data_IF_331943062789
#
_entry.id   IF_331943062789
#
_cell.length_a   1.000
_cell.length_b   1.000
_cell.length_c   1.000
_cell.angle_alpha   90.00
_cell.angle_beta   90.00
_cell.angle_gamma   90.00
#
_symmetry.space_group_name_H-M   'P 1'
#
loop_
_entity.id
_entity.type
_entity.pdbx_description
1 polymer ?
#
# COMPACT_ATOMS: atom_id res chain seq x y z
N UNK A 1 45.80 -5.19 36.23
CA UNK A 1 44.41 -3.96 36.45
C UNK A 1 44.24 -3.18 35.75
N UNK A 2 45.14 -3.41 34.28
CA UNK A 2 45.14 -2.12 33.23
C UNK A 2 44.34 -2.39 31.86
N UNK A 3 44.13 -3.59 31.29
CA UNK A 3 43.41 -3.83 30.72
C UNK A 3 41.64 -3.98 30.30
N UNK A 4 40.87 -3.73 31.63
CA UNK A 4 39.36 -3.81 31.46
C UNK A 4 38.84 -2.37 31.09
N UNK A 5 39.92 -1.49 31.69
CA UNK A 5 39.33 0.02 31.39
C UNK A 5 39.80 0.37 29.71
N UNK A 6 40.64 -0.08 29.24
CA UNK A 6 40.60 -0.16 27.40
C UNK A 6 39.43 -0.21 27.02
N UNK A 7 38.98 -1.53 27.18
CA UNK A 7 37.62 -2.36 26.24
C UNK A 7 36.18 -1.22 26.63
N UNK A 8 36.84 -0.86 27.98
CA UNK A 8 34.92 -0.06 28.22
C UNK A 8 34.83 1.22 27.16
N UNK A 9 36.05 1.81 26.62
CA UNK A 9 36.04 3.19 26.51
C UNK A 9 36.16 2.84 24.62
N UNK A 10 36.25 2.05 24.27
CA UNK A 10 36.04 1.16 23.27
C UNK A 10 34.34 0.72 22.64
N UNK A 11 33.96 0.46 23.35
CA UNK A 11 32.43 0.05 23.57
C UNK A 11 31.23 1.52 23.38
N UNK A 12 32.14 2.20 24.20
CA UNK A 12 31.56 3.39 24.09
C UNK A 12 31.31 4.59 22.60
N UNK A 13 32.62 4.20 21.72
CA UNK A 13 33.13 4.59 20.67
C UNK A 13 32.42 4.50 19.36
N UNK A 14 31.84 2.76 19.64
CA UNK A 14 31.29 2.12 18.65
C UNK A 14 29.50 2.23 18.38
N UNK A 15 29.39 2.88 19.91
CA UNK A 15 27.68 3.25 19.72
C UNK A 15 27.57 4.90 19.60
N UNK A 16 28.56 5.21 19.33
CA UNK A 16 28.33 6.77 18.67
C UNK A 16 27.76 6.91 17.08
N UNK A 17 28.40 6.11 16.64
CA UNK A 17 28.70 6.43 14.97
C UNK A 17 26.83 5.63 14.44
N UNK A 18 25.99 4.52 15.27
CA UNK A 18 25.16 4.23 14.35
C UNK A 18 24.35 5.45 14.52
N UNK A 19 24.16 6.67 15.19
CA UNK A 19 23.30 7.43 15.46
C UNK A 19 23.12 8.60 13.98
N UNK A 20 23.52 8.75 13.08
CA UNK A 20 24.14 10.39 12.43
C UNK A 20 23.02 9.58 11.33
N UNK A 21 21.86 8.77 10.90
CA UNK A 21 21.71 8.37 9.82
C UNK A 21 19.65 8.39 9.65
N UNK A 22 19.24 8.88 10.79
CA UNK A 22 17.76 8.77 10.92
C UNK A 22 17.51 10.18 10.13
N UNK A 23 17.49 10.90 9.00
CA UNK A 23 16.83 12.02 8.61
C UNK A 23 15.91 11.61 8.23
N UNK A 24 14.85 12.04 9.52
CA UNK A 24 13.06 12.04 9.21
C UNK A 24 12.94 12.52 7.93
N UNK A 25 12.06 11.78 7.19
CA UNK A 25 11.93 12.41 5.52
C UNK A 25 10.48 12.74 6.57
N UNK A 26 10.58 14.27 6.82
CA UNK A 26 8.77 14.43 6.77
C UNK A 26 7.96 14.49 5.26
N UNK A 27 7.23 13.21 5.60
CA UNK A 27 5.63 13.17 4.93
C UNK A 27 5.48 14.43 4.48
N UNK A 28 5.56 14.98 3.49
CA UNK A 28 4.71 16.23 3.19
C UNK A 28 3.76 15.95 2.49
N UNK A 29 2.56 16.48 3.88
CA UNK A 29 1.22 16.12 3.59
C UNK A 29 0.63 16.75 2.41
N UNK A 30 -0.16 15.72 1.72
CA UNK A 30 -0.35 16.05 0.38
C UNK A 30 -1.50 17.33 -0.02
N UNK A 31 -1.85 18.18 -0.65
CA UNK A 31 -2.41 19.06 -0.84
C UNK A 31 -4.04 18.78 -0.34
N UNK A 32 -4.60 18.58 1.06
CA UNK A 32 -6.11 18.68 0.99
C UNK A 32 -6.85 19.25 0.10
N UNK A 33 -7.87 18.32 -0.42
CA UNK A 33 -8.83 18.59 -1.43
C UNK A 33 -9.77 19.33 -0.78
N UNK A 34 -10.31 21.01 -1.12
CA UNK A 34 -11.02 21.67 -0.66
C UNK A 34 -12.11 21.43 0.22
N UNK A 35 -12.68 21.14 1.51
CA UNK A 35 -13.39 20.49 1.63
C UNK A 35 -14.92 21.55 1.49
N UNK A 36 -15.82 21.32 0.80
CA UNK A 36 -17.11 21.92 0.60
C UNK A 36 -17.01 22.86 2.40
N UNK A 37 -17.53 23.82 2.25
CA UNK A 37 -18.45 25.07 3.56
C UNK A 37 -19.40 23.84 3.93
N UNK A 38 -19.49 23.65 5.51
CA UNK A 38 -20.11 23.04 6.88
C UNK A 38 -21.56 23.64 6.28
N UNK A 39 -22.54 22.82 5.68
CA UNK A 39 -23.90 23.04 5.16
C UNK A 39 -23.94 23.17 3.95
N UNK A 40 -23.35 23.40 2.60
CA UNK A 40 -23.20 23.48 1.48
C UNK A 40 -23.68 21.98 1.48
N UNK A 41 -25.24 21.02 0.35
CA UNK A 41 -24.77 20.30 -0.21
C UNK A 41 -23.76 19.78 -0.86
N UNK A 42 -23.71 18.40 -1.50
CA UNK A 42 -22.27 18.62 -2.10
C UNK A 42 -22.87 17.19 -3.53
N UNK A 43 -22.18 17.91 -4.32
CA UNK A 43 -22.16 17.54 -5.76
C UNK A 43 -21.77 16.22 -6.11
N UNK A 44 -22.02 15.20 -6.92
CA UNK A 44 -21.46 14.35 -7.02
C UNK A 44 -19.85 14.47 -7.76
N UNK A 45 -19.50 15.19 -8.70
CA UNK A 45 -17.74 15.91 -8.67
C UNK A 45 -17.25 16.10 -7.49
N UNK A 46 -17.98 16.64 -6.43
CA UNK A 46 -17.02 17.15 -5.18
C UNK A 46 -16.98 15.80 -4.22
N UNK A 47 -18.09 14.58 -4.14
CA UNK A 47 -17.96 13.59 -3.71
C UNK A 47 -16.78 12.67 -4.20
N UNK A 48 -16.64 12.48 -5.40
CA UNK A 48 -15.95 11.99 -6.35
C UNK A 48 -14.16 12.59 -5.95
N UNK A 49 -14.53 13.54 -5.59
CA UNK A 49 -12.73 14.40 -6.12
C UNK A 49 -12.42 13.92 -4.42
N UNK A 50 -13.15 14.38 -3.43
CA UNK A 50 -12.70 13.99 -2.24
C UNK A 50 -12.71 12.72 -1.63
N UNK A 51 -13.55 11.96 -2.35
CA UNK A 51 -12.92 10.56 -1.98
C UNK A 51 -11.73 10.02 -2.74
N UNK A 52 -11.43 10.29 -4.08
CA UNK A 52 -10.16 10.18 -4.54
C UNK A 52 -8.89 10.61 -3.64
N UNK A 53 -8.94 11.64 -2.50
CA UNK A 53 -8.19 11.99 -2.29
C UNK A 53 -8.06 11.65 -0.39
N UNK A 54 -9.11 11.56 -0.01
CA UNK A 54 -9.03 11.00 1.28
C UNK A 54 -9.18 9.46 1.81
N UNK A 55 -9.68 8.52 0.63
CA UNK A 55 -9.91 7.32 0.74
C UNK A 55 -8.43 6.90 1.19
N UNK A 56 -8.48 5.80 2.19
CA UNK A 56 -7.27 4.97 2.72
C UNK A 56 -7.13 3.98 1.69
N UNK A 57 -8.16 3.17 1.07
CA UNK A 57 -7.40 2.23 -0.11
C UNK A 57 -6.78 3.16 -1.26
N UNK A 58 -7.44 3.89 -2.03
CA UNK A 58 -6.59 4.44 -2.57
C UNK A 58 -4.86 5.20 -1.93
N UNK A 59 -4.98 5.50 -0.99
CA UNK A 59 -3.89 5.70 -0.47
C UNK A 59 -2.87 4.90 0.16
N UNK A 60 -3.74 3.56 -0.10
CA UNK A 60 -2.84 2.30 0.38
C UNK A 60 -1.91 1.84 -1.43
N UNK A 61 -2.52 1.94 -2.26
CA UNK A 61 -2.54 1.58 -3.30
C UNK A 61 -1.51 2.63 -3.89
N UNK A 62 -1.28 3.67 -3.81
CA UNK A 62 -0.26 4.84 -4.21
C UNK A 62 1.01 4.38 -2.85
N UNK A 63 0.77 3.95 -1.70
CA UNK A 63 2.11 3.85 -1.45
C UNK A 63 2.89 2.31 -1.65
N UNK A 64 1.98 1.71 -2.25
CA UNK A 64 1.85 0.46 -3.12
C UNK A 64 2.75 0.87 -4.21
N UNK A 65 2.41 1.62 -4.64
CA UNK A 65 3.08 2.11 -6.40
C UNK A 65 4.17 2.53 -5.79
N UNK A 66 4.43 3.67 -4.37
CA UNK A 66 6.10 4.04 -4.16
C UNK A 66 7.06 2.67 -3.51
N UNK A 67 6.37 1.71 -2.67
CA UNK A 67 6.90 0.66 -2.19
C UNK A 67 7.97 -0.13 -3.86
N UNK A 68 6.80 -0.44 -4.71
CA UNK A 68 7.14 -0.72 -5.51
C UNK A 68 8.56 0.02 -6.32
N UNK A 69 8.37 1.06 -6.79
CA UNK A 69 9.38 1.77 -7.29
C UNK A 69 10.76 2.14 -6.45
N UNK A 70 10.59 2.06 -4.97
CA UNK A 70 12.07 1.90 -4.27
C UNK A 70 12.42 0.43 -4.77
N UNK A 71 11.56 -0.75 -4.67
CA UNK A 71 11.89 -1.83 -4.57
C UNK A 71 12.95 -1.75 -5.99
N UNK A 72 12.55 -1.35 -6.99
CA UNK A 72 13.19 -1.02 -8.74
C UNK A 72 14.37 -0.38 -8.75
N UNK A 73 14.39 0.68 -7.73
CA UNK A 73 15.81 1.58 -7.28
C UNK A 73 16.75 0.59 -6.84
N UNK A 74 16.39 -0.09 -5.99
CA UNK A 74 17.38 -1.11 -5.10
C UNK A 74 17.73 -2.36 -6.10
N UNK A 75 17.13 -2.68 -7.02
CA UNK A 75 17.36 -3.48 -8.04
C UNK A 75 18.33 -2.98 -8.99
N UNK A 76 18.11 -1.77 -9.53
CA UNK A 76 18.70 -0.94 -10.55
C UNK A 76 20.21 -0.26 -9.14
N UNK A 77 20.49 -0.35 -8.00
CA UNK A 77 21.41 0.02 -7.07
C UNK A 77 22.81 -1.85 -6.92
N UNK A 78 21.47 -2.74 -7.12
CA UNK A 78 22.69 -4.22 -6.91
C UNK A 78 23.75 -4.69 -7.94
N UNK A 79 23.99 -3.26 -8.77
CA UNK A 79 24.95 -3.15 -9.81
C UNK A 79 26.52 -2.55 -8.85
N UNK A 80 26.01 -1.74 -7.71
CA UNK A 80 26.94 -1.14 -7.72
C UNK A 80 27.97 -2.00 -6.39
N UNK A 81 28.77 -1.33 -5.72
CA UNK A 81 29.66 -2.39 -5.31
C UNK A 81 28.87 -1.98 -3.39
N UNK A 82 28.68 -3.31 -3.01
CA UNK A 82 28.31 -3.17 -1.50
C UNK A 82 29.41 -2.73 -0.20
N UNK A 83 29.44 -2.33 0.34
CA UNK A 83 30.48 -2.09 1.65
C UNK A 83 29.66 -2.48 2.75
N UNK A 84 30.40 -3.42 3.36
CA UNK A 84 30.59 -3.74 4.83
C UNK A 84 31.29 -3.51 5.51
N UNK A 85 31.46 -3.35 7.34
CA UNK A 85 32.39 -3.48 7.77
C UNK A 85 31.55 -3.90 9.30
N UNK A 86 32.56 -5.22 9.87
CA UNK A 86 32.42 -5.61 11.09
C UNK A 86 33.14 -5.83 11.69
N UNK A 87 32.52 -5.76 13.43
CA UNK A 87 33.73 -5.77 14.27
C UNK A 87 32.99 -6.94 14.92
N UNK A 88 34.33 -8.41 15.31
CA UNK A 88 34.18 -9.00 15.85
C UNK A 88 34.82 -9.01 17.00
N UNK A 89 34.30 -9.54 18.29
CA UNK A 89 34.98 -10.47 19.40
C UNK A 89 34.88 -11.57 19.53
N UNK A 90 36.20 -12.30 19.82
CA UNK A 90 35.72 -13.87 20.52
C UNK A 90 36.65 -14.13 21.65
N UNK A 91 36.01 -15.00 22.77
CA UNK A 91 36.99 -15.61 23.76
C UNK A 91 36.41 -16.84 23.61
N UNK A 92 37.47 -17.85 23.47
CA UNK A 92 38.05 -19.02 23.48
C UNK A 92 38.44 -19.77 24.59
N UNK A 93 37.64 -20.84 25.30
CA UNK A 93 37.98 -21.18 26.73
C UNK A 93 38.33 -22.92 26.28
N UNK A 94 39.43 -22.77 27.00
CA UNK A 94 39.98 -24.08 26.42
C UNK A 94 41.42 -24.49 26.26
N UNK A 95 41.59 -25.48 25.51
CA UNK A 95 42.81 -25.89 24.66
C UNK A 95 42.75 -24.87 22.89
N UNK A 96 43.61 -23.96 22.78
CA UNK A 96 43.93 -23.37 21.58
C UNK A 96 45.38 -22.91 20.77
N UNK A 97 45.32 -23.23 19.60
CA UNK A 97 46.93 -22.81 19.03
C UNK A 97 47.32 -21.62 19.25
N UNK A 98 48.51 -21.02 19.59
CA UNK A 98 48.76 -19.96 19.89
C UNK A 98 49.46 -19.53 17.75
N UNK A 99 49.63 -18.30 17.99
CA UNK A 99 50.18 -17.86 16.60
C UNK A 99 51.59 -17.97 16.43
N UNK A 100 52.67 -18.66 17.27
CA UNK A 100 53.35 -19.30 17.44
C UNK A 100 53.40 -21.01 16.93
N UNK A 101 52.16 -21.30 16.99
CA UNK A 101 52.05 -22.72 16.78
C UNK A 101 51.58 -23.97 18.03
N UNK A 102 51.89 -23.35 19.45
CA UNK A 102 52.12 -23.95 20.50
C UNK A 102 50.70 -24.06 20.97
N UNK A 103 50.37 -25.24 21.43
CA UNK A 103 49.09 -25.85 21.91
C UNK A 103 48.84 -25.21 23.60
N UNK A 104 48.49 -23.59 24.02
CA UNK A 104 48.15 -23.24 25.06
C UNK A 104 46.62 -23.78 25.84
N UNK A 105 46.58 -23.74 27.23
CA UNK A 105 45.48 -23.83 27.59
C UNK A 105 45.45 -22.99 28.46
N UNK A 106 44.09 -22.38 27.91
CA UNK A 106 43.87 -20.86 28.53
C UNK A 106 42.81 -20.02 27.76
N UNK A 107 42.11 -18.59 28.15
CA UNK A 107 41.52 -18.35 27.26
C UNK A 107 42.49 -17.38 26.16
N UNK A 108 41.71 -17.53 24.71
CA UNK A 108 42.08 -17.22 24.33
C UNK A 108 41.08 -15.65 23.99
N UNK A 109 41.69 -14.94 23.98
CA UNK A 109 41.05 -13.52 23.39
C UNK A 109 41.30 -13.07 22.21
N UNK A 110 39.98 -12.65 21.11
CA UNK A 110 40.65 -12.20 19.83
C UNK A 110 39.40 -11.41 19.41
N UNK A 111 40.12 -10.32 18.59
CA UNK A 111 39.08 -9.08 18.35
C UNK A 111 39.46 -8.55 16.63
N UNK A 112 38.78 -9.05 16.02
CA UNK A 112 38.67 -8.85 14.54
C UNK A 112 37.69 -7.36 14.21
N UNK A 113 38.56 -7.03 12.82
CA UNK A 113 38.01 -5.19 12.28
C UNK A 113 37.99 -5.98 10.78
N UNK A 114 37.33 -5.76 9.97
CA UNK A 114 37.34 -6.19 8.88
C UNK A 114 36.22 -5.13 8.16
N UNK A 115 36.71 -4.35 6.60
CA UNK A 115 36.04 -3.75 5.58
C UNK A 115 35.99 -4.30 4.50
N UNK A 116 34.94 -4.69 4.40
CA UNK A 116 34.68 -5.03 2.69
C UNK A 116 34.07 -4.49 1.89
N UNK A 117 34.63 -4.73 0.43
CA UNK A 117 33.76 -4.40 -0.33
C UNK A 117 33.57 -5.10 -1.59
N UNK A 118 32.51 -5.97 -1.94
CA UNK A 118 31.81 -6.78 -3.21
C UNK A 118 30.99 -5.67 -4.40
N UNK A 119 31.72 -6.38 -5.34
CA UNK A 119 30.61 -5.85 -6.98
C UNK A 119 30.33 -7.37 -7.36
N UNK A 120 29.34 -7.10 -7.78
CA UNK A 120 29.04 -8.55 -9.20
C UNK A 120 29.20 -7.66 -10.80
N UNK A 121 30.31 -8.48 -11.25
CA UNK A 121 30.89 -7.46 -12.61
C UNK A 121 30.04 -9.00 -13.65
N UNK A 122 29.52 -9.86 -13.23
CA UNK A 122 28.67 -10.52 -14.05
C UNK A 122 27.79 -11.57 -13.44
N UNK A 123 26.51 -11.90 -13.78
CA UNK A 123 25.95 -12.83 -12.97
C UNK A 123 24.76 -13.41 -13.85
N UNK A 124 25.17 -13.76 -15.17
CA UNK A 124 24.08 -14.43 -16.21
C UNK A 124 23.13 -13.65 -16.36
N UNK A 125 23.10 -12.09 -16.43
CA UNK A 125 22.31 -10.98 -16.71
C UNK A 125 21.18 -11.17 -15.71
N UNK A 126 21.58 -11.65 -14.46
CA UNK A 126 20.49 -11.51 -13.72
C UNK A 126 19.58 -10.41 -13.48
N UNK A 127 20.58 -9.56 -12.78
CA UNK A 127 20.36 -8.02 -12.68
C UNK A 127 19.15 -6.73 -13.61
N UNK A 128 20.06 -7.40 -14.68
CA UNK A 128 19.53 -7.23 -15.74
C UNK A 128 18.31 -7.04 -15.91
N UNK A 129 17.51 -8.29 -16.14
CA UNK A 129 16.30 -9.26 -16.07
C UNK A 129 15.61 -8.52 -14.66
N UNK A 130 15.50 -8.59 -13.47
CA UNK A 130 15.69 -8.10 -12.26
C UNK A 130 14.90 -6.45 -12.44
N UNK A 131 15.88 -5.90 -12.76
CA UNK A 131 15.34 -4.65 -13.29
C UNK A 131 14.22 -4.25 -14.57
N UNK A 132 14.58 -5.44 -15.34
CA UNK A 132 13.18 -5.34 -16.57
C UNK A 132 12.07 -5.77 -15.56
N UNK A 133 11.90 -6.92 -14.59
CA UNK A 133 10.77 -7.55 -14.08
C UNK A 133 10.29 -5.91 -13.54
N UNK A 134 11.18 -5.49 -12.68
CA UNK A 134 10.46 -4.36 -11.23
C UNK A 134 10.01 -3.15 -12.35
N UNK A 135 10.38 -2.83 -13.52
CA UNK A 135 10.14 -1.76 -13.98
C UNK A 135 8.07 -2.69 -14.66
N UNK A 136 8.41 -3.68 -15.08
CA UNK A 136 6.87 -4.42 -15.65
C UNK A 136 6.63 -3.81 -14.15
N UNK A 137 7.02 -4.61 -13.03
CA UNK A 137 5.92 -4.31 -11.82
C UNK A 137 5.61 -2.88 -11.11
N UNK A 138 6.54 -2.53 -11.39
CA UNK A 138 5.87 -0.37 -11.58
C UNK A 138 5.08 -0.15 -12.24
N UNK A 139 4.79 -0.71 -13.80
CA UNK A 139 3.56 -0.10 -14.27
C UNK A 139 2.77 -1.01 -14.30
N UNK A 140 2.82 -2.01 -13.58
CA UNK A 140 1.56 -3.01 -12.77
C UNK A 140 0.73 -2.37 -11.85
N UNK A 141 1.58 -1.80 -10.66
CA UNK A 141 1.39 -0.94 -9.41
C UNK A 141 0.30 0.54 -10.12
N UNK A 142 0.94 0.92 -10.91
CA UNK A 142 0.22 2.08 -11.64
C UNK A 142 -1.30 1.85 -12.32
N UNK A 143 -1.02 1.11 -13.02
CA UNK A 143 -2.66 0.05 -13.38
C UNK A 143 -3.08 0.12 -12.17
N UNK A 144 -3.19 -0.54 -10.84
CA UNK A 144 -3.51 -1.10 -10.11
C UNK A 144 -4.13 0.16 -9.64
N UNK A 145 -3.32 1.31 -9.11
CA UNK A 145 -3.65 2.55 -8.48
C UNK A 145 -4.55 3.07 -9.18
N UNK A 146 -4.71 3.12 -10.49
CA UNK A 146 -5.57 3.87 -11.76
C UNK A 146 -7.07 2.59 -11.43
N UNK A 147 -6.81 1.48 -11.22
CA UNK A 147 -8.22 0.41 -11.11
C UNK A 147 -9.14 1.25 -9.67
N UNK A 148 -8.09 1.13 -8.97
CA UNK A 148 -8.87 1.35 -7.79
C UNK A 148 -9.73 2.80 -7.31
N UNK A 149 -8.75 3.58 -8.29
CA UNK A 149 -9.98 5.17 -8.71
C UNK A 149 -10.51 4.65 -9.20
N UNK A 150 -10.82 4.17 -10.17
CA UNK A 150 -12.03 4.18 -11.43
C UNK A 150 -13.36 3.25 -10.33
N UNK A 151 -12.65 2.00 -9.50
CA UNK A 151 -13.92 1.12 -8.87
C UNK A 151 -13.75 2.43 -7.54
N UNK A 152 -13.74 2.94 -7.10
CA UNK A 152 -14.12 3.94 -5.94
C UNK A 152 -14.99 4.84 -6.73
N UNK A 153 -14.69 5.44 -7.72
CA UNK A 153 -15.60 6.58 -8.12
C UNK A 153 -16.93 5.85 -8.69
N UNK A 154 -16.78 4.57 -9.32
CA UNK A 154 -18.20 4.12 -9.51
C UNK A 154 -19.21 3.45 -8.13
N UNK A 155 -18.14 3.23 -7.34
CA UNK A 155 -18.62 3.19 -5.89
C UNK A 155 -19.68 4.29 -5.35
N UNK A 156 -18.70 5.43 -5.51
CA UNK A 156 -19.10 6.52 -4.72
C UNK A 156 -20.69 6.91 -5.48
N UNK A 157 -20.49 6.84 -6.97
CA UNK A 157 -21.47 6.98 -7.78
C UNK A 157 -23.03 6.42 -7.53
N UNK A 158 -22.22 4.95 -7.13
CA UNK A 158 -23.56 4.14 -6.94
C UNK A 158 -23.98 4.52 -5.50
N UNK A 159 -23.73 4.79 -4.81
CA UNK A 159 -24.01 5.22 -3.22
C UNK A 159 -24.95 7.30 -3.24
N UNK A 160 -24.13 7.47 -4.28
CA UNK A 160 -24.81 8.95 -4.43
C UNK A 160 -26.62 8.90 -4.88
N UNK A 161 -26.23 7.77 -5.86
CA UNK A 161 -27.74 7.79 -6.61
C UNK A 161 -28.85 6.94 -5.89
N UNK A 162 -27.90 6.33 -4.87
CA UNK A 162 -28.90 5.27 -3.94
C UNK A 162 -29.21 6.37 -2.91
N UNK A 163 -28.84 7.72 -2.45
CA UNK A 163 -29.62 8.60 -2.11
C UNK A 163 -30.63 8.96 -2.29
N UNK A 164 -29.96 9.92 -3.72
CA UNK A 164 -31.06 10.68 -4.45
C UNK A 164 -32.29 9.30 -4.47
N UNK A 165 -32.32 8.67 -4.05
CA UNK A 165 -33.37 7.45 -5.07
C UNK A 165 -33.64 7.58 -3.40
N UNK A 166 -33.82 7.17 -2.03
CA UNK A 166 -34.13 7.35 -0.86
C UNK A 166 -34.53 8.91 -0.77
N UNK A 167 -33.63 9.82 -0.82
CA UNK A 167 -34.63 11.69 -0.85
C UNK A 167 -36.04 11.29 -2.00
N UNK A 168 -36.26 10.99 -3.04
CA UNK A 168 -36.97 10.69 -3.32
C UNK A 168 -38.57 10.09 -3.16
N UNK A 169 -38.25 8.57 -2.64
CA UNK A 169 -39.05 7.75 -1.63
C UNK A 169 -39.59 8.45 -0.80
N UNK A 170 -38.66 9.06 0.33
CA UNK A 170 -39.32 9.77 1.60
C UNK A 170 -40.04 10.93 1.02
N UNK A 171 -39.76 11.75 0.21
CA UNK A 171 -40.88 13.12 -0.36
C UNK A 171 -42.22 12.43 -1.12
N UNK A 172 -42.02 11.20 -1.74
CA UNK A 172 -43.13 10.68 -1.70
C UNK A 172 -43.75 9.44 -0.67
N UNK A 173 -43.65 9.23 -0.08
CA UNK A 173 -44.20 8.83 1.79
C UNK A 173 -44.67 10.10 2.47
N UNK A 174 -43.68 11.56 2.22
CA UNK A 174 -44.36 12.28 3.44
C UNK A 174 -45.65 13.34 2.49
N UNK A 175 -45.79 13.17 1.12
CA UNK A 175 -46.94 13.67 0.33
C UNK A 175 -48.03 12.23 0.61
N UNK A 176 -47.64 11.25 0.13
CA UNK A 176 -49.18 10.08 0.64
C UNK A 176 -49.83 10.13 1.82
N UNK A 177 -48.46 10.39 3.49
CA UNK A 177 -48.99 10.63 4.36
C UNK A 177 -49.96 12.26 4.41
N UNK A 178 -49.57 12.99 3.79
CA UNK A 178 -50.40 14.18 4.06
C UNK A 178 -51.62 14.02 3.39
N UNK A 179 -51.69 13.21 2.45
CA UNK A 179 -53.07 12.82 1.71
C UNK A 179 -53.92 11.76 2.39
N UNK A 180 -53.77 10.88 2.82
CA UNK A 180 -54.07 10.37 3.60
C UNK A 180 -54.34 10.69 5.13
N UNK A 181 -53.85 11.91 5.74
CA UNK A 181 -54.05 12.47 7.00
C UNK A 181 -55.45 13.44 6.40
N UNK A 182 -55.45 14.16 5.47
CA UNK A 182 -56.65 14.92 5.11
C UNK A 182 -58.08 13.74 4.53
N UNK A 183 -57.38 12.55 4.09
CA UNK A 183 -59.10 11.81 4.20
C UNK A 183 -59.18 11.46 5.51
N UNK A 184 -58.48 11.25 6.19
CA UNK A 184 -58.94 10.51 8.07
C UNK A 184 -59.79 12.16 8.46
N UNK A 185 -59.04 13.32 7.92
CA UNK A 185 -59.47 14.51 8.76
C UNK A 185 -61.12 14.52 8.18
N UNK A 186 -61.28 14.03 6.61
CA UNK A 186 -62.52 14.33 6.14
C UNK A 186 -63.73 13.24 6.45
N UNK A 187 -63.12 11.77 6.77
CA UNK A 187 -63.62 10.55 7.08
C UNK A 187 -64.11 10.80 7.69
N UNK A 188 -63.37 11.41 9.06
CA UNK A 188 -63.95 11.83 10.63
C UNK A 188 -65.12 12.69 10.97
N UNK A 189 -65.01 13.71 10.18
CA UNK A 189 -66.21 14.82 9.92
C UNK A 189 -67.90 14.25 9.19
N UNK A 190 -67.27 13.40 7.79
CA UNK A 190 -68.82 12.44 7.68
C UNK A 190 -69.42 11.65 8.56
N UNK A 191 -68.35 10.91 9.14
CA UNK A 191 -69.55 9.89 10.51
C UNK A 191 -70.18 10.94 11.14
N UNK A 192 -68.90 11.65 12.06
CA UNK A 192 -69.86 12.83 13.25
C UNK A 192 -70.89 13.77 12.21
N UNK A 193 -71.40 13.81 10.85
CA UNK A 193 -71.94 14.19 10.35
C UNK A 193 -73.44 13.41 10.03
N UNK A 194 -73.01 11.72 10.56
CA UNK A 194 -73.91 10.92 9.89
C UNK A 194 -74.53 10.49 8.84
N UNK A 195 -73.30 10.94 8.04
CA UNK A 195 -73.00 10.31 6.50
C UNK A 195 -72.37 9.10 5.95
N UNK A 196 -71.50 9.10 6.82
CA UNK A 196 -71.00 7.50 6.52
C UNK A 196 -71.05 6.81 8.07
N UNK A 197 -70.25 5.22 7.71
CA UNK A 197 -70.29 4.95 9.26
C UNK A 197 -69.27 4.86 9.83
N UNK A 198 -69.08 4.66 10.81
CA UNK A 198 -68.06 4.62 12.16
C UNK A 198 -67.09 3.59 11.39
N UNK A 199 -66.81 2.73 10.83
CA UNK A 199 -66.29 1.84 9.87
C UNK A 199 -65.47 2.51 8.85
N UNK A 200 -65.43 3.44 7.96
CA UNK A 200 -65.10 4.44 7.33
C UNK A 200 -63.76 5.10 7.85
N UNK A 201 -64.19 5.65 9.22
CA UNK A 201 -63.23 6.26 9.95
C UNK A 201 -62.16 5.30 10.29
N UNK A 202 -62.44 4.29 11.09
CA UNK A 202 -61.35 3.47 11.83
C UNK A 202 -60.28 3.20 10.08
N UNK A 203 -60.91 2.95 8.90
CA UNK A 203 -60.50 2.12 8.04
C UNK A 203 -59.30 3.40 7.35
N UNK A 204 -59.66 4.75 7.72
CA UNK A 204 -58.95 5.85 6.82
C UNK A 204 -57.86 6.26 8.09
N UNK A 205 -58.06 5.97 9.25
CA UNK A 205 -56.78 6.28 10.39
C UNK A 205 -56.15 4.98 9.86
N UNK A 206 -56.66 3.91 10.13
CA UNK A 206 -55.02 2.59 9.55
C UNK A 206 -54.51 2.68 8.57
N UNK A 207 -55.14 3.63 7.80
CA UNK A 207 -54.70 4.16 6.50
C UNK A 207 -53.08 4.75 6.25
N UNK A 208 -53.55 5.88 7.47
CA UNK A 208 -53.00 7.38 7.73
C UNK A 208 -52.06 6.52 8.51
N UNK A 209 -52.26 5.90 9.47
CA UNK A 209 -51.22 5.05 10.32
C UNK A 209 -49.94 4.22 9.71
N UNK A 210 -50.49 3.41 9.03
CA UNK A 210 -49.91 3.00 8.24
C UNK A 210 -48.74 3.59 7.29
N UNK A 211 -49.43 4.58 6.47
CA UNK A 211 -48.28 5.94 5.51
C UNK A 211 -47.71 6.52 6.63
N UNK A 212 -48.02 6.81 7.68
CA UNK A 212 -47.14 7.00 8.49
C UNK A 212 -46.11 6.44 9.16
N UNK A 213 -45.98 5.25 9.56
CA UNK A 213 -44.72 3.55 9.64
C UNK A 213 -44.17 3.90 8.29
N UNK A 214 -44.57 3.93 6.90
CA UNK A 214 -43.89 3.90 5.71
C UNK A 214 -42.77 4.96 5.70
N UNK A 215 -43.24 6.33 5.77
CA UNK A 215 -42.81 7.47 6.54
C UNK A 215 -41.28 7.06 7.39
N UNK A 216 -41.69 6.81 8.05
CA UNK A 216 -40.83 6.37 9.42
C UNK A 216 -39.68 6.02 8.49
N UNK A 217 -39.55 4.51 8.20
CA UNK A 217 -39.03 3.61 7.05
C UNK A 217 -38.15 4.14 6.06
N UNK A 218 -38.86 4.80 5.51
CA UNK A 218 -38.10 5.92 4.50
C UNK A 218 -37.21 6.55 4.76
N UNK A 219 -37.64 7.71 5.80
CA UNK A 219 -36.65 8.52 6.89
C UNK A 219 -35.62 7.45 7.28
N UNK A 220 -35.37 6.61 7.81
CA UNK A 220 -33.86 5.63 8.18
C UNK A 220 -33.71 5.28 6.88
N UNK A 221 -34.38 5.12 6.44
CA UNK A 221 -33.63 3.95 5.05
C UNK A 221 -32.96 5.36 3.96
N UNK A 222 -33.32 6.57 3.76
CA UNK A 222 -32.51 7.54 3.79
C UNK A 222 -31.18 8.44 4.53
N UNK A 223 -31.83 7.93 6.07
CA UNK A 223 -30.12 8.19 7.11
C UNK A 223 -28.98 7.23 6.80
N UNK A 224 -29.39 6.15 6.49
CA UNK A 224 -28.78 4.76 6.22
C UNK A 224 -28.08 4.83 5.17
N UNK A 225 -28.21 5.51 3.55
CA UNK A 225 -27.87 5.63 2.36
C UNK A 225 -26.54 6.76 2.89
N UNK A 226 -27.18 8.20 3.60
CA UNK A 226 -26.34 8.96 3.88
C UNK A 226 -25.09 8.57 4.36
N UNK A 227 -25.43 7.70 6.03
CA UNK A 227 -24.07 7.02 6.37
C UNK A 227 -23.25 6.42 5.52
N UNK A 228 -23.80 5.22 4.78
CA UNK A 228 -23.53 4.48 3.80
C UNK A 228 -22.20 5.00 2.78
N UNK A 229 -22.49 6.98 2.23
CA UNK A 229 -22.23 7.74 1.60
C UNK A 229 -20.75 7.93 2.16
N UNK A 230 -21.53 8.86 3.09
CA UNK A 230 -20.38 9.31 4.20
C UNK A 230 -19.04 8.27 4.55
N UNK A 231 -19.45 7.09 4.83
CA UNK A 231 -18.16 5.80 5.15
C UNK A 231 -17.68 5.83 3.72
N UNK A 232 -17.69 5.42 2.76
CA UNK A 232 -17.35 5.56 1.60
C UNK A 232 -16.16 6.77 1.02
N UNK A 233 -16.99 7.98 1.61
CA UNK A 233 -16.05 9.83 1.37
C UNK A 233 -15.08 9.01 2.86
N UNK A 234 -14.86 8.29 3.43
CA UNK A 234 -13.94 8.10 4.81
C UNK A 234 -14.07 9.70 5.47
N UNK A 235 -15.12 9.83 5.74
CA UNK A 235 -15.71 11.00 6.54
C UNK A 235 -15.36 10.94 7.78
N UNK A 236 -15.09 11.76 8.90
CA UNK A 236 -15.00 11.81 10.34
C UNK A 236 -16.64 11.81 11.04
N UNK A 237 -17.24 12.60 10.63
CA UNK A 237 -19.03 12.49 10.72
C UNK A 237 -19.68 12.80 9.44
N UNK A 238 -21.21 11.97 9.64
CA UNK A 238 -21.94 12.50 8.44
C UNK A 238 -22.68 13.29 9.18
N UNK A 239 -22.82 14.06 10.30
CA UNK A 239 -23.74 15.04 10.78
C UNK A 239 -23.52 16.15 9.82
N UNK A 240 -25.02 16.48 9.40
CA UNK A 240 -24.60 17.65 8.66
C UNK A 240 -24.53 17.81 6.53
N UNK A 241 -24.40 16.27 6.42
CA UNK A 241 -24.03 15.82 5.88
C UNK A 241 -25.64 16.15 4.37
N UNK A 242 -25.72 16.72 3.17
CA UNK A 242 -26.59 16.28 2.22
C UNK A 242 -26.00 16.32 1.01
N UNK A 243 -26.90 16.09 -0.64
CA UNK A 243 -26.49 16.03 -1.39
C UNK A 243 -27.42 16.47 -2.11
N UNK A 244 -26.94 16.95 -3.14
CA UNK A 244 -27.97 17.85 -4.52
C UNK A 244 -28.04 17.20 -5.84
N UNK A 245 -29.63 16.92 -6.08
CA UNK A 245 -30.16 16.49 -7.34
C UNK A 245 -29.16 17.10 -8.26
N UNK A 246 -28.60 16.16 -9.04
CA UNK A 246 -27.92 16.51 -10.46
C UNK A 246 -29.02 17.44 -11.35
N UNK A 247 -28.91 18.45 -11.81
CA UNK A 247 -29.92 19.23 -13.08
C UNK A 247 -29.46 18.57 -14.27
N UNK A 248 -29.90 17.11 -14.65
CA UNK A 248 -29.86 16.62 -15.87
C UNK A 248 -30.56 17.96 -17.12
N UNK A 249 -29.69 18.24 -17.83
CA UNK A 249 -30.23 18.88 -19.37
C UNK A 249 -30.43 18.06 -20.37
N UNK A 250 -31.79 18.20 -20.51
CA UNK A 250 -32.28 17.35 -21.58
C UNK A 250 -31.64 17.31 -22.79
N UNK A 251 -30.75 18.64 -23.41
CA UNK A 251 -30.03 18.61 -24.69
C UNK A 251 -28.56 17.74 -24.35
N UNK A 252 -28.15 17.76 -23.37
CA UNK A 252 -26.86 17.00 -22.59
C UNK A 252 -27.07 15.44 -22.81
N UNK A 253 -28.15 14.81 -22.45
CA UNK A 253 -29.03 13.55 -22.16
C UNK A 253 -29.06 13.04 -24.08
N UNK A 254 -29.70 14.31 -24.96
CA UNK A 254 -29.59 13.76 -26.47
C UNK A 254 -28.64 13.80 -26.88
N UNK A 255 -27.11 14.34 -26.36
CA UNK A 255 -26.20 14.41 -27.07
C UNK A 255 -25.84 13.23 -26.59
N UNK A 256 -25.91 12.43 -25.94
CA UNK A 256 -25.15 11.38 -25.15
C UNK A 256 -24.98 10.21 -26.75
N UNK A 257 -23.97 9.80 -27.24
CA UNK A 257 -23.47 9.36 -28.09
C UNK A 257 -23.75 7.63 -27.76
N UNK A 258 -24.81 7.09 -28.93
CA UNK A 258 -25.30 5.59 -28.55
C UNK A 258 -23.99 5.06 -28.17
N UNK A 259 -23.69 4.37 -27.30
CA UNK A 259 -22.83 3.61 -27.03
C UNK A 259 -22.68 2.41 -28.15
N UNK A 260 -21.69 2.03 -28.59
CA UNK A 260 -21.49 1.03 -29.81
C UNK A 260 -22.10 -0.58 -29.48
N UNK A 261 -21.96 -1.55 -30.39
CA UNK A 261 -22.30 -2.60 -30.07
C UNK A 261 -21.58 -3.41 -29.00
N UNK A 262 -22.55 -4.26 -28.45
CA UNK A 262 -21.54 -4.91 -27.26
C UNK A 262 -19.96 -5.59 -27.55
N UNK A 263 -20.31 -5.82 -29.10
CA UNK A 263 -18.52 -6.44 -29.20
C UNK A 263 -17.94 -4.63 -29.18
N UNK A 264 -17.79 -3.85 -29.70
CA UNK A 264 -17.55 -2.28 -29.49
C UNK A 264 -17.21 -2.27 -28.19
N UNK A 265 -17.99 -2.04 -27.21
CA UNK A 265 -17.49 -2.14 -25.53
C UNK A 265 -16.49 -2.81 -25.44
N UNK A 266 -17.10 -4.50 -25.76
CA UNK A 266 -15.88 -5.03 -25.08
C UNK A 266 -14.69 -4.97 -25.41
N UNK A 267 -14.54 -4.89 -26.68
CA UNK A 267 -12.87 -4.67 -27.81
C UNK A 267 -12.42 -3.72 -26.92
N UNK A 268 -13.08 -2.31 -26.79
CA UNK A 268 -12.48 -1.08 -26.14
C UNK A 268 -12.39 -1.41 -24.78
N UNK A 269 -12.77 -2.40 -24.06
CA UNK A 269 -12.99 -2.41 -22.77
C UNK A 269 -11.07 -3.46 -22.30
N UNK A 270 -11.53 -4.67 -23.47
CA UNK A 270 -9.73 -5.27 -23.52
C UNK A 270 -8.41 -4.40 -23.31
N UNK A 271 -8.48 -3.20 -23.95
CA UNK A 271 -7.29 -2.82 -24.38
C UNK A 271 -7.06 -1.82 -23.59
N UNK A 272 -8.18 -1.27 -22.93
CA UNK A 272 -8.07 0.08 -22.04
C UNK A 272 -8.26 0.11 -20.63
N UNK A 273 -9.04 -0.81 -20.53
CA UNK A 273 -9.37 -1.12 -18.68
C UNK A 273 -7.56 -1.40 -18.45
N UNK A 274 -7.83 -0.62 -17.18
CA UNK A 274 -6.46 -0.39 -16.52
C UNK A 274 -6.31 -2.04 -16.03
N UNK A 275 -7.40 -3.06 -14.99
CA UNK A 275 -6.92 -4.14 -14.60
C UNK A 275 -6.58 -5.05 -15.55
N UNK A 276 -7.09 -5.03 -17.08
CA UNK A 276 -6.32 -5.77 -17.75
C UNK A 276 -5.09 -5.44 -18.10
N UNK A 277 -4.60 -4.03 -18.75
CA UNK A 277 -3.28 -3.94 -18.61
C UNK A 277 -2.19 -4.25 -17.58
N UNK A 278 -3.25 -4.29 -16.22
CA UNK A 278 -2.52 -4.68 -15.06
C UNK A 278 -1.80 -5.94 -15.24
N UNK A 279 -2.70 -7.10 -15.31
CA UNK A 279 -2.74 -8.59 -15.88
C UNK A 279 -1.64 -8.76 -16.80
N UNK A 280 -1.83 -8.09 -18.06
CA UNK A 280 -0.92 -8.04 -19.21
C UNK A 280 0.79 -8.07 -18.48
N UNK A 281 0.72 -6.55 -17.89
CA UNK A 281 2.18 -6.69 -17.08
C UNK A 281 2.91 -7.23 -16.85
N UNK A 282 1.87 -8.33 -15.37
CA UNK A 282 2.27 -9.04 -14.77
C UNK A 282 2.71 -10.69 -15.42
N UNK A 283 1.98 -10.67 -16.83
CA UNK A 283 2.18 -12.05 -17.45
C UNK A 283 3.68 -12.00 -17.93
N UNK A 284 4.18 -10.78 -18.64
CA UNK A 284 5.17 -10.28 -19.27
C UNK A 284 6.14 -10.49 -17.97
N UNK A 285 5.93 -9.79 -16.54
CA UNK A 285 6.95 -9.85 -16.07
C UNK A 285 6.89 -11.28 -14.68
N UNK A 286 6.00 -12.04 -15.35
CA UNK A 286 6.20 -13.95 -14.59
C UNK A 286 7.14 -14.60 -15.76
N UNK A 287 6.51 -14.25 -17.68
CA UNK A 287 7.71 -14.55 -18.20
C UNK A 287 9.09 -14.43 -17.96
N UNK A 288 9.04 -12.92 -17.93
CA UNK A 288 10.74 -12.61 -17.17
C UNK A 288 11.31 -13.49 -15.72
N UNK A 289 10.27 -13.48 -15.15
CA UNK A 289 10.78 -14.20 -13.89
C UNK A 289 11.48 -15.86 -14.24
N UNK A 290 10.92 -16.12 -15.58
CA UNK A 290 11.42 -18.01 -15.63
C UNK A 290 12.70 -17.57 -16.48
N UNK A 291 13.00 -16.51 -16.84
CA UNK A 291 14.54 -15.63 -17.31
C UNK A 291 15.08 -15.93 -16.19
N UNK A 292 14.69 -15.02 -15.63
CA UNK A 292 15.78 -14.99 -14.32
C UNK A 292 16.02 -16.18 -13.55
N UNK A 293 14.66 -17.12 -13.24
CA UNK A 293 15.45 -18.23 -12.79
C UNK A 293 16.43 -18.80 -13.42
N UNK A 294 16.33 -19.18 -14.96
CA UNK A 294 17.41 -19.60 -16.43
C UNK A 294 18.79 -18.65 -16.23
N UNK A 295 19.11 -17.70 -15.17
CA UNK A 295 20.25 -17.07 -14.76
C UNK A 295 20.94 -17.68 -13.85
N UNK A 296 20.31 -18.26 -13.32
CA UNK A 296 21.27 -19.35 -12.45
C UNK A 296 22.28 -20.43 -12.96
N UNK A 297 21.52 -20.82 -14.02
CA UNK A 297 22.81 -21.65 -15.03
C UNK A 297 24.22 -21.10 -15.41
N UNK A 298 23.97 -19.88 -15.62
CA UNK A 298 25.19 -19.19 -16.10
C UNK A 298 26.41 -18.94 -15.05
N UNK A 299 27.48 -19.02 -15.53
CA UNK A 299 28.73 -18.29 -14.26
C UNK A 299 28.73 -17.14 -14.22
N UNK A 300 28.82 -16.86 -12.81
CA UNK A 300 28.61 -15.41 -11.91
C UNK A 300 30.29 -15.34 -11.50
N UNK A 301 30.54 -14.27 -11.78
CA UNK A 301 31.67 -13.39 -11.59
C UNK A 301 31.78 -11.63 -10.69
N UNK A 302 32.17 -11.97 -9.58
CA UNK A 302 32.90 -10.80 -8.74
C UNK A 302 33.69 -10.47 -8.12
N UNK A 303 33.99 -9.16 -7.98
CA UNK A 303 34.97 -8.03 -8.04
C UNK A 303 34.63 -8.29 -6.40
N UNK A 304 35.97 -8.42 -5.42
CA UNK A 304 36.14 -8.50 -4.35
C UNK A 304 37.16 -7.80 -3.81
N UNK A 305 36.96 -7.17 -2.22
CA UNK A 305 38.49 -6.24 -2.40
C UNK A 305 38.24 -5.84 -0.51
N UNK A 306 39.19 -5.78 0.65
CA UNK A 306 38.89 -5.84 1.73
C UNK A 306 40.48 -5.89 2.25
N UNK A 307 39.79 -5.29 3.65
CA UNK A 307 41.29 -4.29 4.74
C UNK A 307 40.16 -5.23 6.07
N UNK A 308 41.38 -6.16 6.69
CA UNK A 308 41.15 -6.61 7.87
C UNK A 308 42.30 -6.33 8.50
N UNK A 309 42.01 -6.56 10.38
CA UNK A 309 42.90 -6.12 11.05
C UNK A 309 42.68 -7.57 12.25
N UNK A 310 43.16 -7.91 12.84
CA UNK A 310 43.08 -8.99 14.46
C UNK A 310 44.05 -8.20 15.59
N UNK A 311 43.36 -8.30 16.77
CA UNK A 311 44.23 -8.58 17.83
C UNK A 311 44.03 -10.21 18.70
N UNK A 312 44.83 -10.11 19.32
CA UNK A 312 44.91 -11.65 19.75
C UNK A 312 45.72 -11.11 21.33
N UNK A 313 45.09 -11.49 22.61
CA UNK A 313 45.48 -11.76 23.50
C UNK A 313 46.85 -12.50 23.88
N UNK A 314 47.12 -13.63 23.43
CA UNK A 314 48.24 -14.32 22.90
C UNK A 314 49.79 -13.64 22.43
N UNK A 315 49.43 -12.34 21.67
CA UNK A 315 50.44 -11.23 21.57
C UNK A 315 50.78 -10.44 22.29
N UNK A 316 52.01 -10.09 22.99
CA UNK A 316 52.81 -9.47 24.21
C UNK A 316 52.68 -8.10 23.50
N UNK A 317 52.47 -7.45 22.37
CA UNK A 317 52.20 -6.46 21.83
C UNK A 317 51.44 -5.50 21.85
N UNK A 318 51.59 -3.90 22.33
CA UNK A 318 50.73 -3.18 22.58
C UNK A 318 49.00 -3.19 21.40
N UNK A 319 48.58 -2.71 21.74
CA UNK A 319 47.09 -3.18 21.08
C UNK A 319 47.53 -1.80 19.42
N UNK A 320 47.50 -1.12 19.55
CA UNK A 320 48.07 -0.03 18.31
C UNK A 320 49.01 -0.51 17.09
N UNK A 321 49.99 -1.53 18.33
CA UNK A 321 50.93 -2.11 17.35
C UNK A 321 51.00 -3.76 16.30
N UNK A 322 49.82 -4.29 17.15
CA UNK A 322 48.72 -5.40 16.63
C UNK A 322 47.75 -4.66 15.71
N UNK A 323 47.25 -3.77 15.41
CA UNK A 323 46.53 -3.37 14.58
C UNK A 323 46.94 -2.94 13.59
N UNK A 324 48.34 -2.39 13.53
CA UNK A 324 49.17 -2.07 12.17
C UNK A 324 49.78 -3.48 11.64
N UNK A 325 50.25 -4.37 12.30
CA UNK A 325 51.20 -5.42 12.18
C UNK A 325 50.40 -6.58 11.67
N UNK A 326 49.06 -6.69 12.16
CA UNK A 326 48.08 -7.78 11.61
C UNK A 326 47.20 -7.20 10.50
N UNK A 327 47.55 -6.28 10.11
CA UNK A 327 46.55 -5.75 8.82
C UNK A 327 46.92 -6.41 7.60
N UNK A 328 45.58 -7.16 6.88
CA UNK A 328 45.94 -7.83 5.49
C UNK A 328 44.65 -6.97 4.51
N UNK A 329 45.23 -6.70 3.32
CA UNK A 329 45.06 -6.12 2.49
C UNK A 329 44.64 -6.65 1.60
N UNK A 330 43.44 -7.35 0.44
CA UNK A 330 43.42 -8.23 -1.04
C UNK A 330 42.44 -7.71 -1.63
N UNK A 331 42.41 -7.67 -3.19
CA UNK A 331 41.72 -7.72 -4.19
C UNK A 331 41.61 -9.32 -4.87
N UNK A 332 40.83 -9.19 -5.18
CA UNK A 332 40.11 -10.79 -5.93
C UNK A 332 39.06 -10.57 -6.79
N UNK A 333 39.42 -11.28 -7.70
CA UNK A 333 38.48 -11.62 -8.75
C UNK A 333 37.67 -13.01 -8.14
N UNK A 334 36.31 -13.59 -7.99
CA UNK A 334 36.08 -14.95 -7.80
C UNK A 334 34.66 -14.99 -9.26
N UNK A 335 35.01 -16.50 -9.40
CA UNK A 335 34.08 -16.59 -10.80
C UNK A 335 33.79 -18.35 -9.77
N UNK A 336 32.54 -18.61 -10.25
CA UNK A 336 31.71 -19.63 -9.47
C UNK A 336 30.77 -20.18 -10.86
N UNK A 337 31.10 -21.02 -11.09
CA UNK A 337 30.77 -22.25 -12.47
C UNK A 337 29.16 -23.00 -11.74
N UNK A 338 27.55 -23.00 -12.12
CA UNK A 338 27.48 -23.89 -11.36
C UNK A 338 27.14 -25.66 -12.09
N UNK A 339 28.19 -26.38 -11.90
CA UNK A 339 27.80 -28.09 -12.24
C UNK A 339 26.68 -28.58 -12.08
N UNK A 340 26.46 -28.87 -11.02
CA UNK A 340 25.52 -29.48 -10.53
C UNK A 340 24.72 -28.67 -9.22
N UNK A 341 23.38 -28.39 -9.21
CA UNK A 341 22.57 -27.88 -8.45
C UNK A 341 21.54 -28.80 -7.49
N UNK A 342 21.39 -30.03 -7.80
CA UNK A 342 20.08 -30.84 -7.60
C UNK A 342 18.60 -30.38 -8.16
N UNK A 343 19.18 -30.07 -9.67
CA UNK A 343 17.55 -29.48 -10.23
C UNK A 343 16.89 -28.23 -9.67
N UNK A 344 17.67 -27.82 -8.52
CA UNK A 344 16.89 -26.24 -8.10
C UNK A 344 16.47 -25.51 -9.23
N UNK A 345 17.12 -24.82 -10.37
CA UNK A 345 17.23 -24.17 -11.35
C UNK A 345 16.01 -24.53 -11.55
N UNK A 346 16.16 -26.11 -11.86
CA UNK A 346 14.88 -26.37 -13.24
C UNK A 346 13.09 -26.17 -12.41
N UNK A 347 13.15 -26.69 -11.42
CA UNK A 347 12.11 -26.14 -10.35
C UNK A 347 11.60 -25.33 -9.65
N UNK A 348 12.84 -24.10 -9.79
CA UNK A 348 12.42 -22.69 -9.63
C UNK A 348 11.62 -22.01 -10.56
#
# INVERSE_FOLDING_TARGET
MKTSTLFAALSAAAMTLCTAAAAAQTVQAAPQAATPAPGTPWSLDDCIGYALHNNVGVQQQALQVEQTDVKLSTSKYSRLPDLSASVGYNATFGRGTSDDNIRKTGTIQSGSFDVGASMPLFDGFRINREIKGGKLDLAAAMQDLERAREDLSINVMTLYLQVLYNKELTQIAERQLELSTQQAVRSRELVAAGKQPESARYESEALQANDELNLTQARNDLRLALLNLSQALNRESAAGFDIVAPQFDSVALASLHMLGTADDVYAYATENRPHIKAERLRLESAENAVRIAKSALYPSLSLRGGYGTGIYSTQEAAFGTQFRKNSSEFVGVSMSVPIFNRRATHNS
#
